data_IF_148970285366
#
_entry.id   IF_148970285366
#
_cell.length_a   1.000
_cell.length_b   1.000
_cell.length_c   1.000
_cell.angle_alpha   90.00
_cell.angle_beta   90.00
_cell.angle_gamma   90.00
#
_symmetry.space_group_name_H-M   'P 1'
#
loop_
_entity.id
_entity.type
_entity.pdbx_description
1 polymer ?
#
# COMPACT_ATOMS: atom_id res chain seq x y z
N UNK A 1 7.02 -27.87 -1.07
CA UNK A 1 6.61 -26.28 -2.04
C UNK A 1 7.91 -25.41 -1.42
N UNK A 2 8.46 -24.31 -2.27
CA UNK A 2 9.26 -23.09 -2.02
C UNK A 2 8.36 -21.81 -1.15
N UNK A 3 8.49 -21.36 0.23
CA UNK A 3 7.81 -20.32 0.76
C UNK A 3 7.72 -19.33 -0.54
N UNK A 4 6.15 -18.78 -0.10
CA UNK A 4 6.17 -17.50 -0.93
C UNK A 4 6.96 -16.32 -0.23
N UNK A 5 7.73 -15.83 -1.08
CA UNK A 5 8.31 -14.56 -0.10
C UNK A 5 7.46 -13.14 -0.97
N UNK A 6 6.99 -12.02 -0.27
CA UNK A 6 6.49 -10.98 -0.45
C UNK A 6 7.05 -9.49 -0.91
N UNK A 7 6.54 -8.50 -2.01
CA UNK A 7 7.29 -7.40 -2.18
C UNK A 7 8.02 -7.23 -1.44
N UNK A 8 7.72 -7.26 0.15
CA UNK A 8 8.75 -6.39 1.39
C UNK A 8 9.99 -7.43 1.13
N UNK A 9 9.99 -8.53 1.29
CA UNK A 9 10.83 -9.57 1.03
C UNK A 9 11.78 -9.28 0.22
N UNK A 10 11.41 -9.23 -1.16
CA UNK A 10 12.15 -8.98 -2.36
C UNK A 10 12.92 -7.36 -2.06
N UNK A 11 11.97 -6.52 -1.54
CA UNK A 11 12.64 -5.14 -1.45
C UNK A 11 13.90 -5.28 -0.24
N UNK A 12 13.91 -5.77 1.00
CA UNK A 12 15.11 -6.13 1.59
C UNK A 12 15.99 -6.46 1.28
N UNK A 13 15.89 -7.81 1.00
CA UNK A 13 16.96 -9.41 0.53
C UNK A 13 17.86 -8.68 -1.02
N UNK A 14 16.99 -8.25 -2.03
CA UNK A 14 17.84 -8.16 -3.13
C UNK A 14 17.62 -6.93 -3.81
N UNK A 15 17.18 -5.88 -3.35
CA UNK A 15 17.10 -4.51 -3.79
C UNK A 15 16.83 -3.51 -2.48
N UNK A 16 18.06 -3.96 -1.15
CA UNK A 16 18.35 -3.17 -0.23
C UNK A 16 18.66 -1.63 -0.71
N UNK A 17 19.09 -1.46 -2.05
CA UNK A 17 19.82 -0.20 -2.47
C UNK A 17 19.15 0.77 -2.50
N UNK A 18 17.74 -0.09 -3.06
CA UNK A 18 16.22 1.03 -3.56
C UNK A 18 15.81 2.12 -1.91
N UNK A 19 16.16 1.70 -1.03
CA UNK A 19 15.81 2.47 0.50
C UNK A 19 16.70 2.80 1.14
N UNK A 20 17.99 2.05 0.53
CA UNK A 20 19.18 2.39 2.08
C UNK A 20 19.75 3.33 2.24
N UNK A 21 19.53 4.37 3.40
CA UNK A 21 19.99 6.34 3.49
C UNK A 21 19.07 6.81 2.79
N UNK A 22 17.82 6.16 2.01
CA UNK A 22 17.02 6.62 1.72
C UNK A 22 15.98 7.38 2.44
N UNK A 23 15.35 8.96 2.85
CA UNK A 23 14.20 9.20 3.78
C UNK A 23 12.79 8.59 3.02
N UNK A 24 12.47 7.87 3.76
CA UNK A 24 11.20 7.35 3.00
C UNK A 24 9.77 7.59 4.01
N UNK A 25 8.79 7.63 3.64
CA UNK A 25 7.54 7.46 4.00
C UNK A 25 6.83 5.49 3.65
N UNK A 26 6.12 5.32 4.94
CA UNK A 26 5.66 4.29 5.01
C UNK A 26 4.21 4.33 4.81
N UNK A 27 3.55 3.71 3.93
CA UNK A 27 2.15 3.08 3.80
C UNK A 27 1.76 1.63 4.35
N UNK A 28 1.56 1.19 5.66
CA UNK A 28 1.32 -0.11 6.36
C UNK A 28 0.09 0.10 7.26
N UNK A 29 0.03 -1.46 7.63
CA UNK A 29 -1.19 -1.60 8.32
C UNK A 29 -0.56 -2.72 9.15
N UNK A 30 -1.36 -3.59 10.36
CA UNK A 30 -0.93 -4.50 10.90
C UNK A 30 -0.60 -5.73 10.35
N UNK A 31 -0.96 -6.15 9.22
CA UNK A 31 -0.62 -7.27 8.35
C UNK A 31 0.52 -7.06 7.41
N UNK A 32 1.12 -5.59 7.46
CA UNK A 32 2.40 -5.51 6.29
C UNK A 32 3.84 -6.09 7.48
N UNK A 33 4.06 -8.00 7.27
CA UNK A 33 4.88 -8.45 8.09
C UNK A 33 5.08 -9.34 7.18
N UNK A 34 6.50 -9.54 7.28
CA UNK A 34 6.98 -11.30 6.53
C UNK A 34 6.34 -12.57 7.44
N UNK A 35 6.55 -13.45 6.80
CA UNK A 35 6.33 -14.77 6.97
C UNK A 35 7.11 -14.91 8.78
N UNK A 36 7.79 -14.59 9.32
CA UNK A 36 7.91 -14.24 10.78
C UNK A 36 7.28 -13.48 11.36
N UNK A 37 6.25 -12.56 11.00
CA UNK A 37 5.82 -11.52 11.82
C UNK A 37 6.29 -10.74 12.08
N UNK A 38 7.47 -10.46 11.77
CA UNK A 38 7.87 -9.15 11.84
C UNK A 38 7.69 -7.73 10.97
N UNK A 39 7.13 -7.02 11.49
CA UNK A 39 6.75 -5.77 10.59
C UNK A 39 7.36 -5.22 9.63
N UNK A 40 6.89 -4.33 8.82
CA UNK A 40 7.68 -3.90 7.72
C UNK A 40 8.26 -2.42 7.98
N UNK A 41 7.73 -1.97 9.11
CA UNK A 41 8.92 -0.68 9.90
C UNK A 41 10.02 -1.13 10.25
N UNK A 42 9.90 -2.02 11.22
CA UNK A 42 11.33 -2.98 11.84
C UNK A 42 12.06 -3.30 10.52
N UNK A 43 11.66 -4.01 9.73
CA UNK A 43 12.57 -4.86 8.65
C UNK A 43 13.24 -3.63 7.75
N UNK A 44 12.34 -1.88 7.35
CA UNK A 44 12.88 -1.30 6.49
C UNK A 44 14.20 -0.45 7.27
N UNK A 45 13.55 -0.49 8.50
CA UNK A 45 14.64 0.07 9.48
C UNK A 45 16.08 -0.81 9.45
N UNK A 46 16.02 -1.84 9.64
CA UNK A 46 16.69 -2.76 9.58
C UNK A 46 17.87 -2.81 8.20
N UNK A 47 16.99 -2.85 7.24
CA UNK A 47 17.56 -2.80 5.93
C UNK A 47 18.28 -1.03 5.38
N UNK A 48 18.24 -0.58 6.75
CA UNK A 48 19.05 0.89 6.48
C UNK A 48 18.32 2.10 5.96
N UNK A 49 16.93 2.07 5.80
CA UNK A 49 16.06 3.03 5.28
C UNK A 49 15.92 4.41 6.59
N UNK A 50 16.36 5.17 6.40
CA UNK A 50 15.28 6.49 7.41
C UNK A 50 13.69 6.38 6.83
N UNK A 51 12.85 6.20 8.08
CA UNK A 51 11.68 6.21 7.97
C UNK A 51 11.41 7.52 8.49
N UNK A 52 10.49 8.58 7.81
CA UNK A 52 10.38 9.73 8.08
C UNK A 52 8.99 9.87 8.63
N UNK A 53 8.16 9.17 8.14
CA UNK A 53 6.56 9.70 8.04
C UNK A 53 5.95 7.82 7.74
N UNK A 54 4.73 7.48 8.73
CA UNK A 54 4.21 6.41 8.94
C UNK A 54 2.56 7.16 7.98
N UNK A 55 2.55 6.23 7.78
CA UNK A 55 0.63 6.66 6.96
C UNK A 55 -0.16 5.01 6.93
N UNK A 56 -1.38 5.50 7.60
CA UNK A 56 -2.10 4.35 8.15
C UNK A 56 -3.73 4.67 6.95
N UNK A 57 -4.00 3.13 6.60
CA UNK A 57 -5.18 3.22 5.70
C UNK A 57 -6.17 3.72 6.98
N UNK A 58 -7.44 2.95 6.47
CA UNK A 58 -8.62 2.38 7.19
C UNK A 58 -8.15 1.58 8.22
N UNK A 59 -9.05 2.06 9.47
CA UNK A 59 -8.63 0.98 10.59
C UNK A 59 -7.05 1.71 11.10
N UNK A 60 -6.45 2.42 10.64
CA UNK A 60 -5.24 3.28 11.29
C UNK A 60 -3.95 2.05 10.72
N UNK A 61 -2.73 2.48 11.27
CA UNK A 61 -1.67 2.02 10.85
C UNK A 61 -1.18 0.73 11.72
N UNK A 62 -1.80 0.62 12.77
CA UNK A 62 -1.27 -0.47 13.70
C UNK A 62 -3.18 -0.96 14.18
N UNK A 63 -4.46 -0.64 13.42
CA UNK A 63 -5.54 -1.63 13.49
C UNK A 63 -6.34 -1.20 14.51
N UNK A 64 -6.59 0.38 14.84
CA UNK A 64 -6.97 0.81 16.50
C UNK A 64 -8.37 1.20 16.38
N UNK A 65 -8.37 1.34 14.97
CA UNK A 65 -9.90 2.32 14.72
C UNK A 65 -10.80 0.91 13.77
N UNK A 66 -12.18 0.86 14.37
CA UNK A 66 -13.13 0.26 13.75
C UNK A 66 -13.39 0.39 12.59
N UNK A 67 -14.97 -0.23 11.74
CA UNK A 67 -15.16 0.10 10.52
C UNK A 67 -15.94 1.16 10.50
N UNK A 68 -15.58 2.42 9.99
CA UNK A 68 -16.15 3.67 9.45
C UNK A 68 -15.78 4.65 10.36
N UNK A 69 -15.02 4.03 11.65
CA UNK A 69 -14.39 5.27 12.94
C UNK A 69 -12.95 6.75 11.59
N UNK A 70 -13.20 7.28 12.02
CA UNK A 70 -12.13 8.37 11.39
C UNK A 70 -11.14 8.28 12.35
N UNK A 71 -9.66 8.39 11.60
CA UNK A 71 -8.61 7.94 12.34
C UNK A 71 -7.80 9.44 12.58
N UNK A 72 -7.64 9.83 13.95
CA UNK A 72 -6.86 11.41 14.05
C UNK A 72 -5.03 10.35 13.58
N UNK A 73 -4.62 12.05 13.27
CA UNK A 73 -2.64 11.72 12.98
C UNK A 73 -2.09 11.62 14.59
N UNK A 74 -1.43 10.61 14.44
CA UNK A 74 -0.25 10.59 15.65
C UNK A 74 0.61 11.70 15.68
N UNK A 75 1.01 12.29 16.31
CA UNK A 75 1.97 13.25 16.64
C UNK A 75 3.64 12.50 16.04
N UNK A 76 4.02 11.55 17.53
CA UNK A 76 4.58 10.74 16.67
C UNK A 76 4.22 9.34 17.18
N UNK A 77 5.12 8.80 16.47
CA UNK A 77 4.67 7.03 16.83
C UNK A 77 5.51 7.05 17.94
N UNK A 78 5.16 6.38 19.28
CA UNK A 78 5.93 5.57 20.29
C UNK A 78 7.01 4.93 20.15
N UNK A 79 7.46 3.71 19.06
CA UNK A 79 8.69 3.23 18.67
C UNK A 79 9.89 3.82 17.99
N UNK A 80 9.30 4.62 16.64
CA UNK A 80 9.93 4.99 15.96
C UNK A 80 10.27 6.29 15.59
N UNK A 81 9.17 7.14 16.48
CA UNK A 81 9.16 8.65 17.06
C UNK A 81 9.59 9.56 15.46
N UNK A 82 8.28 9.22 14.54
CA UNK A 82 8.42 10.22 13.82
C UNK A 82 6.53 9.81 12.97
N UNK A 83 6.13 10.90 12.68
CA UNK A 83 4.76 11.22 12.48
C UNK A 83 3.92 10.16 11.79
N UNK A 84 2.75 9.68 12.51
CA UNK A 84 1.95 8.64 12.08
C UNK A 84 0.33 9.64 11.32
N UNK A 85 0.69 9.40 9.88
CA UNK A 85 -0.46 10.14 9.32
C UNK A 85 -1.84 9.12 9.04
N UNK A 86 -2.98 9.64 9.31
CA UNK A 86 -4.47 8.78 9.20
C UNK A 86 -4.48 9.68 7.35
N UNK A 87 -4.66 8.26 6.83
CA UNK A 87 -5.47 8.33 5.48
C UNK A 87 -6.69 7.47 5.39
N UNK A 88 -7.88 8.08 6.81
CA UNK A 88 -9.04 7.61 6.60
C UNK A 88 -9.53 8.75 7.35
N UNK A 89 -10.37 9.65 6.98
CA UNK A 89 -11.42 10.44 7.90
C UNK A 89 -12.72 10.86 7.29
N UNK A 90 -13.32 11.97 7.55
CA UNK A 90 -14.64 12.60 6.92
C UNK A 90 -14.74 12.92 6.04
N UNK A 91 -13.74 13.38 5.07
CA UNK A 91 -14.23 14.00 3.64
C UNK A 91 -12.83 13.02 2.66
N UNK A 92 -13.28 13.07 1.44
CA UNK A 92 -12.63 12.44 0.52
C UNK A 92 -11.44 12.68 0.43
N UNK A 93 -11.02 14.14 0.67
CA UNK A 93 -9.27 14.57 0.67
C UNK A 93 -8.41 13.83 2.10
N UNK A 94 -9.08 13.75 2.81
CA UNK A 94 -8.68 12.82 3.77
C UNK A 94 -8.04 11.52 3.54
N UNK A 95 -8.36 10.99 2.40
CA UNK A 95 -8.12 9.70 2.38
C UNK A 95 -6.63 9.88 1.22
N UNK A 96 -5.73 10.95 0.96
CA UNK A 96 -4.77 11.16 -0.15
C UNK A 96 -4.21 12.10 1.02
N UNK A 97 -2.48 11.71 1.15
CA UNK A 97 -1.25 12.27 1.98
C UNK A 97 -0.85 13.68 0.87
N UNK A 98 -1.20 14.74 2.00
CA UNK A 98 -1.22 16.12 1.64
C UNK A 98 -0.06 15.94 1.35
N UNK A 99 0.42 17.10 0.68
CA UNK A 99 1.90 17.50 0.18
C UNK A 99 2.80 17.66 0.79
N UNK A 100 3.00 18.53 2.05
CA UNK A 100 3.55 18.77 3.25
C UNK A 100 4.22 17.69 3.75
N UNK A 101 3.10 16.49 4.07
CA UNK A 101 3.93 15.18 4.03
C UNK A 101 4.32 14.21 3.55
N UNK A 102 4.53 14.61 2.33
CA UNK A 102 5.64 13.70 1.18
C UNK A 102 6.77 14.83 1.04
N UNK A 103 6.64 15.59 1.60
CA UNK A 103 7.74 17.09 1.37
C UNK A 103 9.48 16.55 1.72
N UNK A 104 10.50 16.39 1.10
CA UNK A 104 11.87 15.59 1.27
C UNK A 104 11.47 14.24 1.39
N UNK A 105 10.80 13.29 1.01
CA UNK A 105 10.76 12.27 0.76
C UNK A 105 11.50 11.69 -0.10
N UNK A 106 12.20 10.52 -0.18
CA UNK A 106 12.88 10.00 -1.86
C UNK A 106 11.99 9.01 -2.21
N UNK A 107 11.33 8.42 -1.38
CA UNK A 107 10.24 7.33 -1.97
C UNK A 107 9.05 7.07 -0.83
N UNK A 108 7.92 6.74 -1.35
CA UNK A 108 6.99 6.38 -0.77
C UNK A 108 7.33 4.95 -0.90
N UNK A 109 6.81 3.88 0.35
CA UNK A 109 7.03 2.62 0.31
C UNK A 109 5.60 1.80 0.86
N UNK A 110 4.58 1.20 -0.16
CA UNK A 110 3.65 1.23 -0.01
C UNK A 110 3.08 -0.64 0.41
N UNK A 111 3.04 -0.78 1.62
CA UNK A 111 2.97 -2.34 2.13
C UNK A 111 2.02 -3.04 2.16
N UNK A 112 0.64 -3.00 1.85
CA UNK A 112 -0.75 -3.10 2.08
C UNK A 112 -0.64 -4.63 1.33
N UNK A 113 -1.46 -5.40 2.43
CA UNK A 113 -2.65 -6.77 2.10
C UNK A 113 -3.77 -6.71 1.53
N UNK A 114 -4.01 -7.00 0.19
CA UNK A 114 -5.78 -6.45 -0.20
C UNK A 114 -6.04 -8.20 0.57
N UNK A 115 -7.20 -8.37 0.22
CA UNK A 115 -7.97 -9.34 0.08
C UNK A 115 -9.03 -10.19 -1.15
N UNK A 116 -8.55 -9.14 -1.71
CA UNK A 116 -9.33 -9.62 -3.60
C UNK A 116 -10.47 -9.42 -4.06
N UNK A 117 -11.10 -8.38 -2.80
CA UNK A 117 -12.29 -8.27 -3.50
C UNK A 117 -12.06 -6.67 -3.70
N UNK A 118 -12.78 -5.81 -4.63
CA UNK A 118 -12.70 -4.73 -5.27
C UNK A 118 -13.20 -3.47 -3.44
N UNK A 119 -14.20 -4.21 -3.12
CA UNK A 119 -14.72 -3.23 -1.91
C UNK A 119 -13.35 -2.90 -0.87
N UNK A 120 -12.96 -3.64 -0.46
CA UNK A 120 -11.74 -3.62 0.04
C UNK A 120 -10.91 -2.27 0.06
N UNK A 121 -10.50 -0.96 0.70
CA UNK A 121 -10.19 -0.14 0.52
C UNK A 121 -8.25 0.14 0.46
N UNK A 122 -7.69 -0.83 1.06
CA UNK A 122 -6.26 -0.61 0.57
C UNK A 122 -5.94 -0.16 -0.79
N UNK A 123 -6.77 -0.95 -2.10
CA UNK A 123 -5.80 -0.43 -3.04
C UNK A 123 -6.42 0.61 -3.56
N UNK A 124 -7.46 1.32 -2.87
CA UNK A 124 -7.71 2.64 -3.23
C UNK A 124 -7.15 3.37 -2.57
N UNK A 125 -6.29 3.16 -1.06
CA UNK A 125 -5.80 4.14 -0.31
C UNK A 125 -4.21 4.33 -1.33
N UNK A 126 -3.80 2.64 -1.88
CA UNK A 126 -2.72 2.61 -2.45
C UNK A 126 -2.56 3.72 -4.00
N UNK A 127 -3.82 4.05 -4.83
CA UNK A 127 -3.77 4.31 -5.65
C UNK A 127 -3.83 6.02 -5.50
N UNK A 128 -4.48 6.49 -4.75
CA UNK A 128 -4.72 8.31 -4.27
C UNK A 128 -3.15 8.33 -3.92
N UNK A 129 -2.08 7.19 -2.61
CA UNK A 129 -0.84 7.62 -2.77
C UNK A 129 -0.10 7.72 -3.76
N UNK A 130 -0.18 6.76 -4.69
CA UNK A 130 0.48 7.04 -6.24
C UNK A 130 0.14 8.22 -6.84
N UNK A 131 -0.82 8.40 -6.83
CA UNK A 131 -1.92 9.88 -7.36
C UNK A 131 -0.83 11.40 -6.53
N UNK A 132 -1.05 11.38 -5.05
CA UNK A 132 -0.51 12.43 -4.70
C UNK A 132 1.18 12.33 -4.80
N UNK A 133 1.95 11.18 -4.61
CA UNK A 133 3.32 11.01 -4.56
C UNK A 133 4.01 11.50 -6.03
N UNK A 134 3.17 11.15 -7.09
CA UNK A 134 3.49 11.68 -8.10
C UNK A 134 3.39 13.24 -8.38
N UNK A 135 2.23 13.84 -7.63
CA UNK A 135 2.04 15.09 -7.67
C UNK A 135 3.57 15.91 -7.02
N UNK A 136 3.98 15.37 -6.01
CA UNK A 136 5.31 16.19 -5.06
C UNK A 136 6.59 15.35 -5.62
N UNK A 137 6.56 14.22 -6.81
CA UNK A 137 7.97 13.88 -7.53
C UNK A 137 8.48 13.14 -6.32
N UNK A 138 7.40 12.46 -5.84
CA UNK A 138 8.37 11.19 -4.76
C UNK A 138 8.05 10.00 -5.59
N UNK A 139 9.12 9.54 -5.66
CA UNK A 139 9.10 7.88 -6.16
C UNK A 139 8.07 6.84 -4.95
N UNK A 140 7.68 6.05 -5.75
CA UNK A 140 6.51 4.95 -4.77
C UNK A 140 7.09 3.87 -5.41
N UNK A 141 7.48 2.75 -4.54
CA UNK A 141 7.71 1.33 -4.20
C UNK A 141 6.63 0.59 -3.69
N UNK A 142 5.75 -0.42 -4.57
CA UNK A 142 4.69 -1.17 -4.31
C UNK A 142 5.39 -2.53 -4.14
N UNK A 143 5.58 -2.99 -2.80
CA UNK A 143 5.58 -4.13 -2.19
C UNK A 143 4.09 -5.33 -2.66
N UNK A 144 4.69 -5.80 -3.35
CA UNK A 144 3.43 -6.69 -4.10
C UNK A 144 3.29 -7.98 -2.99
N UNK A 145 2.06 -8.24 -3.02
CA UNK A 145 1.64 -9.40 -1.90
C UNK A 145 0.53 -10.27 -2.71
N UNK A 146 0.28 -11.52 -2.23
CA UNK A 146 -0.12 -12.75 -2.82
C UNK A 146 -1.64 -12.13 -2.83
N UNK A 147 -3.03 -12.13 -3.89
CA UNK A 147 -4.11 -12.29 -3.37
C UNK A 147 -4.58 -13.74 -3.00
N UNK A 148 -5.15 -13.50 -1.99
CA UNK A 148 -5.87 -14.66 -0.75
C UNK A 148 -6.68 -15.26 -1.32
N UNK A 149 -7.54 -15.03 -2.27
CA UNK A 149 -8.45 -15.86 -2.60
C UNK A 149 -8.61 -16.54 -4.50
N UNK A 150 -6.98 -16.38 -4.30
CA UNK A 150 -6.59 -16.80 -6.05
C UNK A 150 -6.52 -15.61 -6.96
N UNK A 151 -5.49 -15.66 -7.81
CA UNK A 151 -5.63 -14.34 -8.89
C UNK A 151 -5.66 -15.19 -10.47
N UNK A 152 -6.39 -15.90 -10.41
CA UNK A 152 -7.69 -17.02 -11.62
C UNK A 152 -8.86 -16.40 -11.75
N UNK A 153 -9.55 -16.15 -11.03
CA UNK A 153 -10.87 -16.13 -10.72
C UNK A 153 -11.52 -15.01 -11.06
N UNK A 154 -12.72 -14.26 -11.26
CA UNK A 154 -12.93 -13.00 -11.35
C UNK A 154 -14.35 -12.88 -11.57
N UNK A 155 -15.16 -12.32 -10.80
CA UNK A 155 -16.32 -12.13 -10.55
C UNK A 155 -17.34 -11.04 -10.35
N UNK A 156 -18.41 -11.26 -10.42
CA UNK A 156 -19.23 -9.92 -10.30
C UNK A 156 -19.16 -8.59 -11.11
N UNK A 157 -19.63 -7.49 -11.17
CA UNK A 157 -19.87 -6.46 -11.93
C UNK A 157 -18.88 -5.48 -11.82
N UNK A 158 -18.57 -4.76 -12.66
CA UNK A 158 -17.76 -3.67 -12.99
C UNK A 158 -18.47 -2.77 -12.20
N UNK A 159 -17.49 -1.30 -12.35
CA UNK A 159 -18.20 -0.05 -11.50
C UNK A 159 -18.94 0.64 -13.14
N UNK A 160 -20.19 1.22 -12.80
CA UNK A 160 -20.73 2.31 -13.65
C UNK A 160 -20.14 3.73 -12.97
N UNK A 161 -20.18 4.35 -14.54
CA UNK A 161 -19.85 5.31 -14.65
C UNK A 161 -20.48 6.46 -13.88
N UNK A 162 -20.05 7.26 -13.17
CA UNK A 162 -20.91 8.08 -11.86
C UNK A 162 -21.33 7.32 -10.49
N UNK A 163 -20.38 6.10 -9.99
CA UNK A 163 -20.90 5.51 -9.05
C UNK A 163 -19.69 4.77 -8.63
N UNK A 164 -18.50 5.64 -8.75
CA UNK A 164 -17.42 5.79 -8.14
C UNK A 164 -17.27 6.15 -6.54
N UNK A 165 -16.65 5.59 -5.60
CA UNK A 165 -16.72 5.79 -4.26
C UNK A 165 -15.31 5.56 -4.14
N UNK A 166 -14.76 5.37 -2.68
CA UNK A 166 -13.70 5.13 -1.76
C UNK A 166 -13.81 3.63 -2.20
N UNK A 167 -14.94 2.79 -2.14
CA UNK A 167 -15.16 1.27 -2.00
C UNK A 167 -15.38 0.40 -3.35
N UNK A 168 -14.88 1.95 -4.43
CA UNK A 168 -14.75 1.67 -5.76
C UNK A 168 -14.73 2.42 -6.85
N UNK A 169 -13.00 3.17 -6.56
CA UNK A 169 -12.62 4.25 -8.02
C UNK A 169 -12.82 3.89 -8.67
N UNK A 170 -12.17 2.73 -9.57
CA UNK A 170 -11.70 2.40 -10.86
C UNK A 170 -12.58 0.71 -11.44
N UNK A 171 -13.18 0.96 -12.56
CA UNK A 171 -13.44 -0.12 -12.86
C UNK A 171 -12.95 -1.40 -13.08
N UNK A 172 -12.97 -2.37 -11.62
CA UNK A 172 -12.60 -3.74 -11.85
C UNK A 172 -13.53 -4.79 -11.00
N UNK A 173 -13.79 -5.89 -11.38
CA UNK A 173 -14.54 -6.32 -10.55
C UNK A 173 -14.75 -6.57 -9.37
N UNK A 174 -16.17 -7.28 -8.52
CA UNK A 174 -15.81 -7.03 -7.76
C UNK A 174 -14.73 -8.28 -6.76
N UNK A 175 -14.87 -9.28 -7.38
CA UNK A 175 -13.60 -10.25 -7.09
C UNK A 175 -12.80 -10.05 -8.42
N UNK A 176 -11.70 -9.20 -8.27
CA UNK A 176 -10.62 -8.61 -9.77
C UNK A 176 -9.31 -9.71 -9.90
N UNK A 177 -8.89 -10.96 -8.93
CA UNK A 177 -8.07 -11.96 -9.22
C UNK A 177 -6.73 -11.21 -9.26
N UNK A 178 -6.34 -9.81 -9.26
CA UNK A 178 -4.90 -9.18 -9.67
C UNK A 178 -4.67 -8.87 -7.85
N UNK A 179 -3.08 -8.70 -7.69
CA UNK A 179 -1.96 -8.55 -6.77
C UNK A 179 -2.78 -6.74 -6.44
N UNK A 180 -2.38 -6.28 -5.69
CA UNK A 180 -2.13 -5.22 -5.33
C UNK A 180 -0.98 -4.97 -6.46
N UNK A 181 0.25 -4.84 -6.43
CA UNK A 181 1.52 -4.54 -7.44
C UNK A 181 0.96 -4.67 -8.61
N UNK A 182 -0.18 -5.60 -9.52
CA UNK A 182 -1.13 -5.65 -10.55
C UNK A 182 -1.97 -4.47 -10.80
N UNK A 183 -2.57 -4.07 -9.71
CA UNK A 183 -3.68 -3.15 -9.11
C UNK A 183 -2.85 -2.00 -9.52
N UNK A 184 -1.88 -1.75 -8.81
CA UNK A 184 -0.79 -0.67 -9.05
C UNK A 184 -0.60 -0.21 -10.16
N UNK A 185 -0.21 -1.15 -11.56
CA UNK A 185 -0.12 -1.08 -12.60
C UNK A 185 -1.10 -0.24 -13.63
N UNK A 186 -1.82 -1.18 -13.35
CA UNK A 186 -3.53 -1.29 -13.73
C UNK A 186 -3.98 0.31 -13.55
N UNK A 187 -3.85 0.74 -12.34
CA UNK A 187 -4.71 2.20 -11.98
C UNK A 187 -3.43 3.37 -12.51
N UNK A 188 -2.42 3.01 -12.70
CA UNK A 188 -1.33 3.76 -13.49
C UNK A 188 -1.75 4.22 -14.72
N UNK A 189 -2.14 2.89 -15.25
CA UNK A 189 -2.24 3.34 -16.69
C UNK A 189 -3.58 3.99 -17.15
N UNK A 190 -4.41 3.63 -16.60
CA UNK A 190 -6.45 3.65 -16.57
C UNK A 190 -6.46 5.08 -16.31
N UNK A 191 -5.45 5.95 -14.76
CA UNK A 191 -5.47 7.24 -14.86
C UNK A 191 -4.84 8.06 -15.11
N UNK A 192 -3.68 7.86 -15.70
CA UNK A 192 -2.74 8.28 -16.46
C UNK A 192 -1.92 8.86 -14.98
N UNK A 193 -1.79 8.10 -14.23
CA UNK A 193 -0.87 8.63 -12.63
C UNK A 193 0.45 8.64 -13.43
N UNK A 194 1.09 10.26 -13.08
CA UNK A 194 1.98 10.17 -13.46
C UNK A 194 3.18 9.92 -12.28
N UNK A 195 3.46 8.97 -11.65
CA UNK A 195 4.53 8.76 -10.92
C UNK A 195 5.63 7.55 -11.10
N UNK A 196 7.22 8.05 -10.60
CA UNK A 196 7.84 7.03 -10.79
C UNK A 196 7.01 5.74 -9.80
N UNK A 197 7.19 4.72 -10.75
CA UNK A 197 6.31 3.48 -9.85
C UNK A 197 7.26 2.38 -10.20
N UNK A 198 8.00 1.71 -9.20
CA UNK A 198 8.51 0.43 -9.20
C UNK A 198 7.76 -0.38 -8.46
N UNK A 199 7.38 -1.57 -8.77
CA UNK A 199 6.76 -2.86 -8.35
C UNK A 199 7.72 -4.21 -8.03
N UNK A 200 7.68 -4.28 -6.45
CA UNK A 200 9.09 -5.41 -5.94
C UNK A 200 8.09 -6.07 -5.92
N UNK A 201 8.24 -7.21 -6.78
CA UNK A 201 7.68 -8.69 -7.12
C UNK A 201 7.84 -9.75 -5.70
N UNK A 202 6.76 -10.53 -5.63
CA UNK A 202 6.64 -11.78 -4.96
C UNK A 202 7.53 -13.00 -5.79
N UNK A 203 8.28 -13.77 -4.51
CA UNK A 203 8.77 -15.12 -5.30
C UNK A 203 7.64 -16.01 -4.93
N UNK A 204 7.57 -17.38 -5.62
CA UNK A 204 6.91 -18.45 -5.50
C UNK A 204 5.67 -18.12 -5.83
N UNK A 205 5.05 -17.31 -5.32
CA UNK A 205 3.20 -17.11 -5.72
C UNK A 205 2.99 -17.43 -6.48
N UNK A 206 2.15 -18.28 -6.76
CA UNK A 206 1.27 -18.89 -8.03
C UNK A 206 -0.10 -18.48 -8.35
N UNK A 207 -0.65 -17.87 -9.62
CA UNK A 207 -1.71 -17.61 -9.29
C UNK A 207 -3.45 -18.80 -8.85
N UNK A 208 -3.15 -19.87 -9.10
CA UNK A 208 -3.87 -20.88 -8.09
C UNK A 208 -3.96 -20.63 -6.71
N UNK A 209 -2.83 -20.17 -6.13
CA UNK A 209 -3.07 -20.47 -4.87
C UNK A 209 -4.01 -19.89 -4.26
N UNK A 210 -4.22 -20.62 -3.00
CA UNK A 210 -5.57 -19.69 -1.55
C UNK A 210 -4.82 -19.58 -0.74
N UNK A 211 -4.21 -18.01 0.62
CA UNK A 211 -3.75 -18.58 1.51
C UNK A 211 -4.93 -18.51 2.92
#
# INVERSE_FOLDING_TARGET
MSRVQTGLETLINDFPQKIRGARIGVVCHPASVDAELRHALDLLQAAGARIAAIFGPEHGARGEAQDMEDVEDVPLDPRIRVPVHSLYGATFDSLTPRREQLEGLDALVIDLQDVGARYYTFVWTMALCMEAAGKAGVRVLVCDRPNPIDGLTTEGNLIKDGFESFVGLHPLPNRHGLTPGEIARYVQIQRGIRCELDVLPMRGWRREMVL
#
